data_IF_524181326642
#
_entry.id   IF_524181326642
#
_cell.length_a   1.000
_cell.length_b   1.000
_cell.length_c   1.000
_cell.angle_alpha   90.00
_cell.angle_beta   90.00
_cell.angle_gamma   90.00
#
_symmetry.space_group_name_H-M   'P 1'
#
loop_
_entity.id
_entity.type
_entity.pdbx_description
1 polymer ?
#
# COMPACT_ATOMS: atom_id res chain seq x y z
N UNK A 1 18.39 18.85 2.16
CA UNK A 1 16.99 17.84 2.54
C UNK A 1 16.63 16.69 2.35
N UNK A 2 17.17 15.53 2.40
CA UNK A 2 17.09 14.09 2.28
C UNK A 2 15.49 13.88 2.59
N UNK A 3 15.09 13.65 1.36
CA UNK A 3 13.54 13.39 1.04
C UNK A 3 13.31 11.98 1.24
N UNK A 4 12.97 11.20 2.57
CA UNK A 4 12.87 9.63 2.48
C UNK A 4 11.60 9.04 2.26
N UNK A 5 11.31 9.10 0.72
CA UNK A 5 10.34 8.15 0.61
C UNK A 5 10.44 6.99 0.80
N UNK A 6 9.01 6.52 1.03
CA UNK A 6 8.54 5.15 1.42
C UNK A 6 8.24 4.84 0.50
N UNK A 7 8.52 5.66 -0.78
CA UNK A 7 9.48 4.45 -2.57
C UNK A 7 10.11 3.93 -2.07
N UNK A 8 10.54 2.93 -1.55
CA UNK A 8 11.91 2.11 -2.15
C UNK A 8 12.11 2.41 -3.27
N UNK A 9 12.45 3.91 -3.90
CA UNK A 9 13.62 3.84 -5.22
C UNK A 9 14.09 2.50 -5.55
N UNK A 10 14.27 1.64 -5.65
CA UNK A 10 14.81 0.86 -6.49
C UNK A 10 14.14 0.69 -7.39
N UNK A 11 14.39 0.65 -8.80
CA UNK A 11 14.06 0.05 -9.77
C UNK A 11 13.90 -1.59 -9.19
N UNK A 12 12.87 -2.11 -8.54
CA UNK A 12 12.22 -3.28 -8.86
C UNK A 12 11.89 -3.53 -10.06
N UNK A 13 12.95 -4.25 -10.43
CA UNK A 13 11.91 -5.19 -12.04
C UNK A 13 10.30 -5.85 -11.39
N UNK A 14 9.81 -4.43 -11.18
CA UNK A 14 8.17 -5.08 -11.44
C UNK A 14 8.10 -5.04 -12.30
N UNK A 15 7.41 -6.92 -12.40
CA UNK A 15 6.82 -7.24 -13.73
C UNK A 15 6.06 -6.12 -14.40
N UNK A 16 6.44 -5.65 -15.67
CA UNK A 16 5.92 -5.03 -16.47
C UNK A 16 4.25 -5.03 -16.84
N UNK A 17 4.05 -6.82 -16.88
CA UNK A 17 2.56 -7.37 -16.72
C UNK A 17 2.24 -6.73 -15.54
N UNK A 18 2.62 -6.67 -14.34
CA UNK A 18 2.10 -6.34 -13.06
C UNK A 18 1.85 -4.85 -13.09
N UNK A 19 2.71 -4.05 -13.56
CA UNK A 19 2.32 -2.84 -13.34
C UNK A 19 1.38 -2.31 -14.69
N UNK A 20 1.13 -3.16 -15.87
CA UNK A 20 0.17 -2.94 -16.83
C UNK A 20 -0.99 -3.40 -16.31
N UNK A 21 -1.01 -4.30 -15.73
CA UNK A 21 -2.47 -4.61 -14.72
C UNK A 21 -3.42 -3.88 -13.81
N UNK A 22 -2.13 -3.37 -13.25
CA UNK A 22 -2.43 -2.18 -12.01
C UNK A 22 -2.83 -1.33 -12.81
N UNK A 23 -2.56 -0.77 -13.60
CA UNK A 23 -2.99 0.69 -14.76
C UNK A 23 -4.41 0.06 -15.21
N UNK A 24 -4.49 -1.04 -16.09
CA UNK A 24 -6.00 -1.31 -16.79
C UNK A 24 -6.93 -1.34 -15.29
N UNK A 25 -6.85 -1.81 -14.09
CA UNK A 25 -7.64 -1.81 -12.97
C UNK A 25 -7.66 -0.40 -12.76
N UNK A 26 -7.04 0.45 -12.50
CA UNK A 26 -7.26 1.85 -12.58
C UNK A 26 -8.01 2.66 -13.83
N UNK A 27 -7.71 2.22 -15.05
CA UNK A 27 -8.33 3.06 -16.30
C UNK A 27 -10.16 2.02 -15.71
N UNK A 28 -10.38 1.14 -15.52
CA UNK A 28 -11.77 0.45 -15.31
C UNK A 28 -12.50 0.59 -14.38
N UNK A 29 -11.85 1.30 -13.33
CA UNK A 29 -12.56 2.06 -12.01
C UNK A 29 -12.94 3.24 -12.76
N UNK A 30 -11.82 4.75 -12.80
CA UNK A 30 -11.84 5.55 -13.37
C UNK A 30 -13.35 5.73 -14.18
N UNK A 31 -13.15 4.49 -15.04
CA UNK A 31 -14.97 4.84 -16.22
C UNK A 31 -15.45 4.60 -15.06
N UNK A 32 -16.07 3.31 -14.20
CA UNK A 32 -17.14 2.96 -13.80
C UNK A 32 -17.88 3.69 -12.54
N UNK A 33 -16.78 4.42 -11.98
CA UNK A 33 -17.10 5.27 -11.45
C UNK A 33 -17.19 6.49 -11.10
N UNK A 34 -16.86 7.00 -12.97
CA UNK A 34 -16.71 8.42 -13.27
C UNK A 34 -18.17 9.44 -12.77
N UNK A 35 -19.09 8.75 -12.54
CA UNK A 35 -20.15 9.32 -11.75
C UNK A 35 -20.10 9.97 -10.39
N UNK A 36 -19.08 9.64 -9.55
CA UNK A 36 -18.28 9.96 -8.09
C UNK A 36 -17.41 10.93 -8.20
N UNK A 37 -17.23 11.54 -9.40
CA UNK A 37 -16.53 12.80 -9.77
C UNK A 37 -14.91 12.49 -8.76
N UNK A 38 -14.55 11.23 -9.65
CA UNK A 38 -12.98 10.78 -9.26
C UNK A 38 -11.98 11.74 -10.13
N UNK A 39 -11.00 12.23 -8.42
CA UNK A 39 -10.05 13.10 -9.58
C UNK A 39 -8.29 12.04 -8.41
N UNK A 40 -7.25 11.65 -9.65
CA UNK A 40 -6.24 11.37 -9.70
C UNK A 40 -5.57 12.18 -8.44
N UNK A 41 -5.24 11.04 -7.57
CA UNK A 41 -4.67 11.91 -6.37
C UNK A 41 -2.95 12.60 -6.20
N UNK A 42 -3.02 13.59 -5.16
CA UNK A 42 -1.70 13.92 -4.98
C UNK A 42 -0.61 13.38 -4.28
N UNK A 43 0.37 13.47 -4.29
CA UNK A 43 1.36 12.95 -2.74
C UNK A 43 0.65 13.72 -1.63
N UNK A 44 0.85 13.03 -0.75
CA UNK A 44 0.30 13.04 0.89
C UNK A 44 1.36 13.16 2.07
N UNK A 45 1.81 13.80 2.58
CA UNK A 45 2.55 13.71 3.83
C UNK A 45 2.05 13.66 5.25
N UNK A 46 2.37 12.58 6.18
CA UNK A 46 1.86 12.83 7.71
C UNK A 46 3.53 13.08 8.27
N UNK A 47 3.79 14.12 8.72
CA UNK A 47 4.84 14.47 9.70
C UNK A 47 4.62 13.55 11.00
N UNK A 48 5.65 12.91 11.33
CA UNK A 48 5.70 12.41 12.54
C UNK A 48 7.49 12.71 13.13
N UNK A 49 7.65 12.78 14.50
CA UNK A 49 8.79 13.39 15.22
C UNK A 49 9.93 12.76 14.15
N UNK A 50 9.81 11.86 13.95
CA UNK A 50 11.32 11.38 13.97
C UNK A 50 11.53 10.81 12.08
N UNK A 51 9.80 10.64 11.69
CA UNK A 51 9.75 10.54 10.27
C UNK A 51 8.76 11.10 9.30
N UNK A 52 8.68 10.92 8.21
CA UNK A 52 7.50 11.42 7.50
C UNK A 52 6.84 10.31 6.68
N UNK A 53 5.26 9.86 7.00
CA UNK A 53 4.89 9.37 6.18
C UNK A 53 4.65 9.60 5.06
N UNK A 54 5.37 9.48 3.59
CA UNK A 54 4.35 9.84 2.48
C UNK A 54 3.73 8.64 1.36
N UNK A 55 2.51 9.19 1.04
CA UNK A 55 1.34 8.09 0.54
C UNK A 55 0.99 8.78 -0.78
N UNK A 56 0.19 8.14 -2.01
CA UNK A 56 -0.55 9.05 -2.77
C UNK A 56 -1.56 7.48 -3.07
N UNK A 57 -3.35 8.09 -2.89
CA UNK A 57 -4.13 7.23 -3.04
C UNK A 57 -4.55 7.51 -4.63
N UNK A 58 -5.01 6.26 -5.21
CA UNK A 58 -5.41 6.19 -6.57
C UNK A 58 -5.96 7.51 -6.90
N UNK A 59 -7.43 7.65 -6.39
CA UNK A 59 -8.17 8.62 -6.67
C UNK A 59 -8.75 8.90 -5.07
N UNK A 60 -9.48 10.45 -5.35
CA UNK A 60 -9.92 11.10 -4.22
C UNK A 60 -11.39 11.54 -5.04
N UNK A 61 -12.36 11.67 -4.41
CA UNK A 61 -13.74 12.34 -4.67
C UNK A 61 -13.67 13.73 -3.34
N UNK A 62 -15.15 13.61 -3.45
CA UNK A 62 -15.31 14.72 -1.71
C UNK A 62 -15.34 14.33 -0.93
N UNK A 63 -16.00 12.87 -1.15
CA UNK A 63 -16.63 12.20 0.14
C UNK A 63 -15.22 10.86 0.68
N UNK A 64 -14.62 10.52 -0.76
CA UNK A 64 -13.58 9.27 -0.78
C UNK A 64 -12.75 9.20 -0.63
N UNK A 65 -11.69 8.66 -0.23
CA UNK A 65 -10.47 7.88 -0.69
C UNK A 65 -10.96 6.43 -1.68
N UNK A 66 -10.64 6.56 -2.56
CA UNK A 66 -10.64 5.11 -3.40
C UNK A 66 -9.17 4.69 -3.79
N UNK A 67 -8.83 3.63 -3.54
CA UNK A 67 -7.97 2.65 -3.88
C UNK A 67 -8.18 1.15 -4.56
N UNK A 68 -7.33 1.14 -5.75
CA UNK A 68 -7.54 0.16 -6.46
C UNK A 68 -6.31 -0.40 -6.59
N UNK A 69 -7.04 -2.38 -6.42
CA UNK A 69 -6.30 -3.30 -6.73
C UNK A 69 -6.60 -4.21 -7.60
N UNK A 70 -5.79 -5.13 -8.24
CA UNK A 70 -5.73 -5.87 -9.86
C UNK A 70 -6.50 -7.15 -9.04
N UNK A 71 -6.40 -7.29 -7.82
CA UNK A 71 -6.89 -8.83 -7.16
C UNK A 71 -7.49 -9.01 -6.02
N UNK A 72 -8.28 -9.96 -5.39
CA UNK A 72 -8.68 -9.78 -4.06
C UNK A 72 -7.96 -11.07 -3.70
N UNK A 73 -6.90 -11.19 -3.32
CA UNK A 73 -6.21 -12.00 -2.43
C UNK A 73 -6.34 -11.97 -0.84
N UNK A 74 -7.13 -12.48 -0.48
CA UNK A 74 -7.77 -12.29 0.98
C UNK A 74 -6.73 -12.39 2.01
N UNK A 75 -5.59 -12.54 2.17
CA UNK A 75 -4.56 -12.64 2.96
C UNK A 75 -4.13 -11.37 3.11
N UNK A 76 -4.32 -10.31 2.02
CA UNK A 76 -4.01 -9.08 1.88
C UNK A 76 -4.91 -7.44 2.08
N UNK A 77 -6.14 -8.47 2.32
CA UNK A 77 -7.42 -7.61 2.75
C UNK A 77 -6.80 -6.76 3.91
N UNK A 78 -6.44 -7.63 4.99
CA UNK A 78 -6.12 -6.07 6.50
C UNK A 78 -4.99 -4.78 6.16
N UNK A 79 -4.09 -5.68 5.02
CA UNK A 79 -3.31 -4.42 4.95
C UNK A 79 -3.72 -3.70 3.68
N UNK A 80 -4.16 -3.69 3.11
CA UNK A 80 -5.11 -2.89 2.10
C UNK A 80 -5.63 -2.05 2.69
N UNK A 81 -6.24 -2.42 4.26
CA UNK A 81 -7.63 -1.81 4.57
C UNK A 81 -6.68 -0.66 5.58
N UNK A 82 -5.38 -1.03 6.35
CA UNK A 82 -4.73 -0.31 6.71
C UNK A 82 -3.88 1.12 6.04
N UNK A 83 -3.15 0.45 4.09
CA UNK A 83 -3.28 1.45 3.78
C UNK A 83 -4.20 2.76 3.34
N UNK A 84 -5.33 1.96 3.41
CA UNK A 84 -6.39 3.33 2.70
C UNK A 84 -7.03 3.43 3.88
N UNK A 85 -7.00 3.27 4.92
CA UNK A 85 -7.31 4.17 6.26
C UNK A 85 -6.30 5.09 6.52
N UNK A 86 -4.55 5.12 6.01
CA UNK A 86 -3.68 6.11 6.29
C UNK A 86 -4.39 7.09 5.04
N UNK A 87 -4.36 6.58 3.68
CA UNK A 87 -4.71 7.58 2.90
C UNK A 87 -5.92 8.57 3.56
N UNK A 88 -7.07 7.88 4.37
CA UNK A 88 -8.38 8.62 4.62
C UNK A 88 -7.90 9.46 5.69
N UNK A 89 -6.52 9.21 6.40
CA UNK A 89 -6.17 10.11 7.69
C UNK A 89 -5.31 11.18 6.82
N UNK A 90 -4.51 10.77 5.62
CA UNK A 90 -4.00 12.06 4.91
C UNK A 90 -4.64 13.13 4.10
N UNK A 91 -5.91 12.66 3.59
CA UNK A 91 -6.70 13.30 2.98
C UNK A 91 -8.20 14.00 3.61
N UNK A 92 -7.53 13.66 5.08
CA UNK A 92 -8.92 14.04 5.94
C UNK A 92 -10.33 14.02 6.06
N UNK A 93 -10.61 12.59 4.93
CA UNK A 93 -11.48 11.62 4.54
C UNK A 93 -11.89 10.43 5.73
N UNK A 94 -13.85 10.78 6.13
CA UNK A 94 -14.07 9.72 6.70
C UNK A 94 -14.16 7.87 5.86
N UNK A 95 -14.61 8.59 4.60
CA UNK A 95 -15.39 6.91 4.16
C UNK A 95 -13.94 6.90 2.93
N UNK A 96 -13.95 5.68 2.67
CA UNK A 96 -13.10 4.87 1.66
C UNK A 96 -13.35 4.04 0.89
N UNK A 97 -13.02 3.77 -0.29
CA UNK A 97 -13.85 2.24 -1.43
C UNK A 97 -11.98 2.15 -1.48
N UNK A 98 -12.18 0.55 -0.97
CA UNK A 98 -11.45 -0.47 -1.29
C UNK A 98 -11.75 -1.22 -2.69
N UNK A 99 -11.59 -1.03 -3.88
CA UNK A 99 -11.83 -1.41 -5.19
C UNK A 99 -11.04 -2.44 -5.59
N UNK A 100 -11.39 -3.43 -6.03
CA UNK A 100 -10.44 -4.71 -6.53
C UNK A 100 -11.31 -4.89 -8.23
N UNK A 101 -10.78 -4.55 -8.79
CA UNK A 101 -10.55 -4.62 -10.85
C UNK A 101 -9.91 -5.74 -11.10
N UNK A 102 -10.61 -6.96 -11.65
CA UNK A 102 -9.81 -7.97 -12.00
C UNK A 102 -9.69 -8.22 -13.73
N UNK A 103 -9.06 -8.84 -14.55
CA UNK A 103 -8.86 -9.34 -15.34
C UNK A 103 -10.25 -9.62 -16.27
N UNK A 104 -11.40 -8.19 -16.01
CA UNK A 104 -12.42 -8.76 -16.98
C UNK A 104 -13.34 -7.47 -16.10
N UNK A 105 -13.90 -6.81 -17.30
CA UNK A 105 -14.33 -5.81 -17.16
C UNK A 105 -15.87 -5.52 -16.18
N UNK A 106 -16.10 -6.98 -15.86
CA UNK A 106 -17.57 -7.04 -15.17
C UNK A 106 -17.24 -7.80 -13.74
N UNK A 107 -16.25 -8.14 -13.43
CA UNK A 107 -16.00 -8.45 -11.96
C UNK A 107 -15.19 -7.15 -11.20
N UNK A 108 -16.05 -6.34 -10.83
CA UNK A 108 -15.54 -5.25 -9.85
C UNK A 108 -16.16 -5.70 -8.35
N UNK A 109 -15.07 -5.25 -7.41
CA UNK A 109 -15.50 -5.68 -6.04
C UNK A 109 -15.13 -4.52 -5.00
N UNK A 110 -16.38 -3.71 -4.33
CA UNK A 110 -16.30 -2.70 -3.71
C UNK A 110 -16.18 -3.22 -2.37
N UNK A 111 -15.34 -3.05 -2.05
CA UNK A 111 -15.68 -2.57 -0.47
C UNK A 111 -15.68 -1.40 0.03
N UNK A 112 -16.68 -0.95 1.05
CA UNK A 112 -17.20 0.69 1.66
C UNK A 112 -16.91 0.20 3.03
N UNK A 113 -15.90 1.10 3.82
CA UNK A 113 -15.31 0.84 4.84
C UNK A 113 -15.45 2.71 5.24
N UNK A 114 -15.52 2.92 6.24
CA UNK A 114 -15.65 3.85 7.57
C UNK A 114 -13.74 4.39 8.08
N UNK A 115 -13.46 5.17 8.41
CA UNK A 115 -12.26 5.42 9.12
C UNK A 115 -12.45 4.78 10.49
N UNK A 116 -11.57 3.91 10.73
CA UNK A 116 -10.82 3.41 11.77
C UNK A 116 -9.78 3.77 12.73
N UNK A 117 -10.18 4.17 13.80
CA UNK A 117 -9.32 4.94 14.45
C UNK A 117 -8.04 3.79 15.09
N UNK A 118 -8.69 2.39 15.42
CA UNK A 118 -8.20 1.40 16.00
C UNK A 118 -6.85 1.08 15.11
N UNK A 119 -7.48 0.94 13.31
CA UNK A 119 -6.18 0.38 12.36
C UNK A 119 -5.32 1.02 12.39
N UNK A 120 -5.62 2.78 12.46
CA UNK A 120 -4.40 3.62 12.39
C UNK A 120 -3.56 3.82 13.71
N UNK A 121 -4.28 3.60 14.73
CA UNK A 121 -3.32 3.04 15.71
C UNK A 121 -2.33 2.26 15.82
N UNK A 122 -3.03 0.86 14.76
CA UNK A 122 -2.06 -0.22 15.17
C UNK A 122 -0.85 0.44 13.80
N UNK A 123 -1.66 1.23 12.97
CA UNK A 123 -0.51 1.09 11.76
C UNK A 123 0.94 2.15 12.19
N UNK A 124 0.26 3.39 12.48
CA UNK A 124 1.70 4.45 13.64
C UNK A 124 2.11 3.24 14.35
N UNK A 125 1.87 2.54 15.34
CA UNK A 125 2.94 1.80 16.35
C UNK A 125 3.81 0.44 15.19
N UNK A 126 3.17 0.44 13.97
CA UNK A 126 3.93 -0.29 13.04
C UNK A 126 5.21 0.19 12.53
N UNK A 127 4.94 1.79 11.97
CA UNK A 127 5.96 2.47 11.55
C UNK A 127 6.80 2.88 12.73
N UNK A 128 5.98 3.46 13.77
CA UNK A 128 7.25 4.01 14.79
C UNK A 128 7.88 2.61 14.85
N UNK A 129 7.81 1.40 15.15
CA UNK A 129 8.41 0.17 15.30
C UNK A 129 9.63 -0.01 14.25
N UNK A 130 8.97 0.22 13.20
CA UNK A 130 9.40 0.03 11.66
C UNK A 130 11.12 0.81 11.65
N UNK A 131 10.57 2.52 11.73
CA UNK A 131 11.57 3.16 12.33
C UNK A 131 12.68 2.50 13.26
N UNK A 132 12.43 2.22 14.57
CA UNK A 132 13.32 1.82 15.21
C UNK A 132 14.28 0.77 14.58
N UNK A 133 13.61 -0.18 14.02
CA UNK A 133 14.67 -1.58 13.11
C UNK A 133 15.62 -0.50 12.48
N UNK A 134 15.32 0.23 11.60
CA UNK A 134 15.68 0.82 10.84
C UNK A 134 17.17 1.99 11.49
N UNK A 135 16.60 2.58 12.16
CA UNK A 135 17.63 3.21 12.56
C UNK A 135 18.50 2.82 13.05
N UNK A 136 18.40 1.12 13.88
CA UNK A 136 19.19 0.31 14.69
C UNK A 136 20.21 -0.76 13.14
N UNK A 137 19.40 -0.15 12.59
CA UNK A 137 19.98 -1.51 11.39
C UNK A 137 19.66 -2.61 11.52
N UNK A 138 18.62 -3.12 11.93
CA UNK A 138 18.58 -4.53 12.39
C UNK A 138 16.96 -4.82 11.41
N UNK A 139 17.38 -6.26 10.83
CA UNK A 139 15.80 -7.10 10.25
C UNK A 139 15.10 -7.11 11.28
N UNK A 140 13.74 -6.63 11.11
CA UNK A 140 12.83 -7.30 12.67
C UNK A 140 12.64 -8.99 12.41
N UNK A 141 12.70 -9.70 13.68
CA UNK A 141 12.77 -11.04 13.65
C UNK A 141 11.14 -11.55 13.14
N UNK A 142 10.14 -11.01 13.12
CA UNK A 142 9.03 -11.32 12.81
C UNK A 142 8.72 -11.20 11.09
N UNK A 143 9.81 -10.67 10.86
CA UNK A 143 9.85 -10.75 8.92
C UNK A 143 10.17 -12.17 8.84
N UNK A 144 10.88 -12.95 9.40
CA UNK A 144 11.37 -13.95 9.32
C UNK A 144 10.09 -15.44 9.41
N UNK A 145 8.84 -14.85 9.89
CA UNK A 145 7.79 -16.02 10.30
C UNK A 145 6.57 -15.58 9.11
N UNK A 146 6.48 -14.14 8.83
CA UNK A 146 5.83 -14.28 8.46
C UNK A 146 6.00 -13.62 7.04
N UNK A 147 7.09 -13.53 6.39
CA UNK A 147 7.56 -13.01 5.35
C UNK A 147 8.30 -13.74 4.42
N UNK A 148 7.94 -14.94 4.20
CA UNK A 148 8.45 -16.24 3.49
C UNK A 148 8.44 -15.69 2.11
N UNK A 149 6.98 -15.25 1.78
CA UNK A 149 6.47 -14.70 0.64
C UNK A 149 6.85 -13.53 0.16
N UNK A 150 6.99 -12.47 0.84
CA UNK A 150 7.57 -10.97 0.37
C UNK A 150 9.50 -11.27 0.61
N UNK A 151 9.82 -12.16 0.82
CA UNK A 151 11.29 -12.69 0.88
C UNK A 151 11.47 -13.32 -0.50
N UNK A 152 10.08 -13.78 -0.72
CA UNK A 152 10.80 -14.54 -2.24
C UNK A 152 10.53 -13.54 -3.57
N UNK A 153 9.53 -12.73 -3.06
CA UNK A 153 9.58 -11.59 -4.16
C UNK A 153 10.34 -10.36 -3.76
N UNK A 154 11.40 -10.14 -3.28
CA UNK A 154 12.44 -9.42 -2.15
C UNK A 154 13.64 -9.24 -3.90
N UNK A 155 13.72 -7.81 -3.88
CA UNK A 155 14.74 -7.86 -5.09
C UNK A 155 15.75 -7.72 -4.43
N UNK A 156 16.05 -7.83 -3.02
CA UNK A 156 17.39 -7.74 -2.18
C UNK A 156 17.36 -9.06 -1.70
N UNK A 157 16.39 -9.91 -2.27
CA UNK A 157 17.02 -11.26 -1.39
C UNK A 157 17.78 -12.10 -1.10
N UNK A 158 18.71 -11.86 -2.80
CA UNK A 158 20.32 -12.46 -2.80
C UNK A 158 21.48 -12.07 -2.47
N UNK A 159 21.08 -10.35 -1.96
CA UNK A 159 21.80 -9.37 -0.80
C UNK A 159 21.84 -9.74 0.64
N UNK A 160 20.83 -9.74 0.60
CA UNK A 160 19.72 -10.13 2.07
C UNK A 160 21.08 -11.21 2.98
N UNK A 161 22.03 -10.82 3.55
CA UNK A 161 23.08 -11.40 4.81
C UNK A 161 22.04 -12.61 5.70
N UNK A 162 20.62 -12.63 5.63
CA UNK A 162 19.89 -13.51 6.33
C UNK A 162 19.98 -14.97 5.98
N UNK A 163 20.97 -15.65 6.96
CA UNK A 163 21.35 -17.19 6.76
C UNK A 163 20.10 -18.14 6.76
N UNK A 164 19.55 -18.93 5.69
CA UNK A 164 18.67 -19.58 5.53
C UNK A 164 18.20 -19.70 3.64
N UNK A 165 18.07 -18.90 3.02
CA UNK A 165 17.51 -18.86 1.63
C UNK A 165 18.71 -19.09 0.41
N UNK A 166 18.57 -20.71 0.87
CA UNK A 166 19.64 -21.48 -0.57
C UNK A 166 18.03 -21.58 -1.36
N UNK A 167 18.67 -21.32 -2.71
CA UNK A 167 17.86 -21.27 -3.52
C UNK A 167 17.94 -22.47 -3.99
N UNK A 168 16.69 -23.45 -4.14
CA UNK A 168 16.40 -24.29 -5.10
C UNK A 168 16.19 -24.04 -6.19
#
# INVERSE_FOLDING_TARGET
MRWSYFSYFMPAKLDRKLMEKGRRAEEVVEKKLSHLGLRRARNRELYFRNYTLVGRPDFVTRDFVVEVKSSVAQQYLLPNLAQLNLYMLMEGKKLGLLVFAGNGMDKMKIIYTSFSRSIIRQTIAYFDALWGYIREGVIPEIVFEVAQPVCRSCSFARLCGVKGYKRF
#
